data_IF_665563247407
#
_entry.id   IF_665563247407
#
_cell.length_a   1.000
_cell.length_b   1.000
_cell.length_c   1.000
_cell.angle_alpha   90.00
_cell.angle_beta   90.00
_cell.angle_gamma   90.00
#
_symmetry.space_group_name_H-M   'P 1'
#
loop_
_entity.id
_entity.type
_entity.pdbx_description
1 polymer ?
#
# COMPACT_ATOMS: atom_id res chain seq x y z
N UNK A 1 -3.72 -3.84 -12.94
CA UNK A 1 -2.05 -2.94 -11.88
C UNK A 1 -1.81 -4.19 -10.81
N UNK A 2 -3.15 -5.03 -10.23
CA UNK A 2 -3.28 -5.62 -9.14
C UNK A 2 -2.67 -6.76 -9.27
N UNK A 3 -2.61 -7.78 -10.42
CA UNK A 3 -1.96 -9.06 -10.81
C UNK A 3 -0.18 -9.34 -10.13
N UNK A 4 0.32 -7.45 -10.42
CA UNK A 4 1.62 -7.43 -10.24
C UNK A 4 2.27 -7.52 -8.77
N UNK A 5 1.19 -6.42 -7.96
CA UNK A 5 1.55 -6.76 -6.29
C UNK A 5 1.49 -8.26 -5.34
N UNK A 6 0.24 -9.07 -5.90
CA UNK A 6 0.00 -10.14 -5.41
C UNK A 6 1.55 -10.76 -5.82
N UNK A 7 2.42 -11.07 -6.31
CA UNK A 7 3.65 -11.85 -6.79
C UNK A 7 5.13 -11.19 -5.64
N UNK A 8 4.60 -9.98 -4.90
CA UNK A 8 5.90 -9.61 -3.83
C UNK A 8 5.39 -10.34 -2.98
N UNK A 9 7.25 -10.71 -2.19
CA UNK A 9 7.10 -11.75 -1.34
C UNK A 9 8.02 -10.65 -0.15
N UNK A 10 7.77 -10.97 1.05
CA UNK A 10 9.09 -10.37 2.07
C UNK A 10 10.27 -11.17 1.64
N UNK A 11 11.01 -10.04 1.96
CA UNK A 11 12.59 -10.13 1.33
C UNK A 11 12.09 -9.48 -0.10
N UNK A 12 11.64 -9.40 -0.60
CA UNK A 12 11.94 -8.50 -2.77
C UNK A 12 12.68 -7.03 -1.91
N UNK A 13 13.32 -6.92 -3.14
CA UNK A 13 13.58 -5.86 -3.66
C UNK A 13 12.53 -4.41 -4.33
N UNK A 14 11.72 -3.34 -4.21
CA UNK A 14 11.36 -2.71 -4.58
C UNK A 14 11.77 -1.54 -5.40
N UNK A 15 12.22 -0.95 -6.59
CA UNK A 15 12.75 0.11 -6.98
C UNK A 15 11.52 1.09 -7.63
N UNK A 16 11.45 2.46 -6.65
CA UNK A 16 10.60 3.15 -6.98
C UNK A 16 10.99 4.47 -7.71
N UNK A 17 10.42 5.01 -8.70
CA UNK A 17 11.65 5.63 -10.29
C UNK A 17 10.82 7.46 -9.82
N UNK A 18 10.98 7.77 -9.48
CA UNK A 18 10.17 9.46 -9.58
C UNK A 18 10.08 9.87 -11.07
N UNK A 19 8.87 10.06 -11.64
CA UNK A 19 8.54 9.88 -13.26
C UNK A 19 9.32 11.12 -13.71
N UNK A 20 9.42 12.39 -12.79
CA UNK A 20 9.51 13.58 -13.22
C UNK A 20 11.45 13.88 -13.20
N UNK A 21 11.57 13.61 -11.85
CA UNK A 21 12.96 13.77 -11.93
C UNK A 21 14.34 12.70 -11.50
N UNK A 22 13.70 11.24 -12.43
CA UNK A 22 14.13 10.34 -12.87
C UNK A 22 15.17 9.70 -11.65
N UNK A 23 14.83 10.53 -10.64
CA UNK A 23 15.71 9.59 -9.11
C UNK A 23 14.88 8.01 -8.53
N UNK A 24 15.76 7.62 -8.05
CA UNK A 24 15.60 6.22 -7.95
C UNK A 24 15.44 6.24 -6.25
N UNK A 25 14.73 5.14 -5.82
CA UNK A 25 14.79 5.06 -4.24
C UNK A 25 14.96 3.18 -4.29
N UNK A 26 15.58 2.58 -3.82
CA UNK A 26 15.51 1.38 -3.37
C UNK A 26 14.57 0.97 -2.03
N UNK A 27 14.28 -0.01 -1.82
CA UNK A 27 13.51 -0.29 -0.93
C UNK A 27 13.94 -2.02 -0.50
N UNK A 28 13.49 -2.60 0.95
CA UNK A 28 13.15 -3.95 0.70
C UNK A 28 11.83 -4.12 1.45
N UNK A 29 11.31 -5.39 1.12
CA UNK A 29 9.86 -5.72 1.85
C UNK A 29 10.02 -6.08 3.10
N UNK A 30 9.67 -5.42 4.01
CA UNK A 30 9.50 -6.26 5.45
C UNK A 30 8.88 -7.51 6.22
N UNK A 31 7.65 -6.62 5.11
CA UNK A 31 6.21 -7.00 6.20
C UNK A 31 5.66 -7.42 4.79
N UNK A 32 4.42 -8.37 4.57
CA UNK A 32 2.80 -8.44 3.66
C UNK A 32 1.78 -9.02 4.58
N UNK A 33 0.89 -8.28 4.42
CA UNK A 33 -0.60 -8.44 5.17
C UNK A 33 -1.13 -7.98 4.08
N UNK A 34 -2.74 -9.27 4.12
CA UNK A 34 -3.51 -9.36 3.37
C UNK A 34 -5.12 -8.91 3.70
N UNK A 35 -5.96 -7.77 3.45
CA UNK A 35 -7.19 -7.74 4.38
C UNK A 35 -7.87 -8.14 2.98
N UNK A 36 -9.18 -8.68 3.55
CA UNK A 36 -10.77 -8.29 2.55
C UNK A 36 -11.43 -7.43 2.23
N UNK A 37 -10.49 -5.81 3.18
CA UNK A 37 -10.90 -4.38 2.27
C UNK A 37 -10.17 -4.07 3.11
N UNK A 38 -10.19 -2.18 2.75
CA UNK A 38 -9.25 -1.08 2.77
C UNK A 38 -9.74 -0.55 4.38
N UNK A 39 -10.95 -0.59 4.61
CA UNK A 39 -11.50 -0.43 6.07
C UNK A 39 -10.74 -1.34 7.43
N UNK A 40 -10.61 -2.85 7.08
CA UNK A 40 -10.06 -3.92 7.63
C UNK A 40 -8.72 -3.53 7.82
N UNK A 41 -7.98 -2.97 6.84
CA UNK A 41 -6.35 -3.00 6.79
C UNK A 41 -6.06 -1.53 7.58
N UNK A 42 -7.19 -0.13 7.37
CA UNK A 42 -6.92 0.84 8.08
C UNK A 42 -6.83 0.92 9.41
N UNK A 43 -8.00 -0.05 10.38
CA UNK A 43 -8.06 -0.37 11.70
C UNK A 43 -7.66 -1.17 12.44
N UNK A 44 -6.16 -1.64 11.17
CA UNK A 44 -5.15 -2.55 12.33
C UNK A 44 -4.23 -1.91 12.20
N UNK A 45 -3.82 -1.35 10.93
CA UNK A 45 -2.16 -0.62 10.53
C UNK A 45 -2.10 0.72 11.30
N UNK A 46 -1.42 0.82 12.05
CA UNK A 46 -1.00 2.21 12.55
C UNK A 46 -0.89 3.41 12.19
N UNK A 47 -1.71 4.40 11.83
CA UNK A 47 -2.13 5.38 11.03
C UNK A 47 -0.03 6.18 10.60
N UNK A 48 0.14 6.23 11.90
CA UNK A 48 1.74 6.95 11.82
C UNK A 48 2.41 6.49 10.40
N UNK A 49 2.58 5.16 10.62
CA UNK A 49 2.79 4.26 9.13
C UNK A 49 2.40 4.59 8.13
N UNK A 50 1.28 5.18 7.72
CA UNK A 50 0.85 5.56 6.68
C UNK A 50 1.14 7.13 6.06
N UNK A 51 1.17 7.85 7.35
CA UNK A 51 1.60 9.42 6.96
C UNK A 51 0.14 9.57 6.76
N UNK A 52 -1.09 9.09 7.58
CA UNK A 52 -2.54 9.35 7.82
C UNK A 52 -2.82 9.92 9.31
N UNK A 53 -1.91 10.86 10.07
CA UNK A 53 -1.77 10.31 11.24
C UNK A 53 -3.04 11.38 11.71
N UNK A 54 -3.44 12.28 10.88
CA UNK A 54 -4.14 13.55 10.83
C UNK A 54 -5.48 12.87 10.26
N UNK A 55 -5.95 12.46 9.53
CA UNK A 55 -6.70 11.80 8.38
C UNK A 55 -7.41 10.89 9.36
N UNK A 56 -9.16 11.02 9.23
CA UNK A 56 -9.96 10.53 9.47
C UNK A 56 -9.95 8.79 8.51
N UNK A 57 -10.54 8.04 8.78
CA UNK A 57 -10.65 6.70 8.23
C UNK A 57 -11.50 6.53 7.04
N UNK A 58 -12.65 7.78 6.84
CA UNK A 58 -13.68 7.98 5.88
C UNK A 58 -12.21 9.13 4.84
N UNK A 59 -12.24 10.18 5.58
CA UNK A 59 -11.15 10.63 4.06
C UNK A 59 -10.06 9.54 3.79
N UNK A 60 -9.34 8.64 4.28
CA UNK A 60 -7.88 7.67 3.83
C UNK A 60 -9.00 6.84 2.74
N UNK A 61 -10.25 6.35 3.49
CA UNK A 61 -11.12 5.50 2.25
C UNK A 61 -11.43 6.21 0.90
N UNK A 62 -12.24 7.50 1.08
CA UNK A 62 -12.88 7.93 -0.29
C UNK A 62 -11.39 8.76 -1.02
N UNK A 63 -9.98 8.84 -0.48
CA UNK A 63 -9.18 9.09 -1.28
C UNK A 63 -8.63 7.93 -2.38
N UNK A 64 -8.96 6.73 -1.51
CA UNK A 64 -8.10 5.21 -2.12
C UNK A 64 -9.51 4.60 -3.15
N UNK A 65 -10.68 5.13 -2.51
CA UNK A 65 -11.63 4.91 -4.04
C UNK A 65 -11.65 5.41 -5.09
N UNK A 66 -10.94 7.01 -5.08
CA UNK A 66 -10.58 7.68 -6.52
C UNK A 66 -9.68 7.08 -6.76
N UNK A 67 -8.73 5.75 -6.75
CA UNK A 67 -7.93 5.04 -7.22
C UNK A 67 -8.24 3.70 -7.44
N UNK A 68 -9.14 3.21 -6.71
CA UNK A 68 -9.18 1.85 -7.01
C UNK A 68 -11.22 1.24 -6.81
N UNK A 69 -11.95 1.15 -7.68
CA UNK A 69 -13.26 0.71 -6.87
C UNK A 69 -13.32 -0.11 -6.21
N UNK A 70 -14.58 0.05 -5.34
CA UNK A 70 -14.95 -0.93 -4.27
C UNK A 70 -15.02 -2.41 -5.00
N UNK A 71 -15.44 -2.47 -6.43
CA UNK A 71 -15.80 -3.56 -7.31
C UNK A 71 -14.37 -4.52 -7.16
N UNK A 72 -13.16 -3.57 -7.27
CA UNK A 72 -11.96 -4.60 -7.45
C UNK A 72 -11.73 -5.03 -6.06
N UNK A 73 -11.46 -4.29 -5.33
CA UNK A 73 -11.61 -4.52 -3.78
C UNK A 73 -12.57 -5.60 -3.70
N UNK A 74 -13.52 -5.54 -3.75
CA UNK A 74 -14.31 -6.89 -3.64
C UNK A 74 -13.72 -7.92 -4.11
N UNK A 75 -13.45 -7.88 -5.28
CA UNK A 75 -12.49 -9.02 -6.20
C UNK A 75 -10.99 -9.47 -5.71
N UNK A 76 -10.76 -8.77 -5.49
CA UNK A 76 -9.02 -9.11 -5.02
C UNK A 76 -8.61 -8.80 -3.52
N UNK A 77 -9.40 -8.41 -2.93
CA UNK A 77 -9.07 -7.93 -1.61
C UNK A 77 -8.08 -6.47 -1.60
N UNK A 78 -7.45 -6.83 -0.27
CA UNK A 78 -6.81 -5.21 -0.07
C UNK A 78 -4.94 -6.25 0.27
N UNK A 79 -4.13 -5.43 0.33
CA UNK A 79 -2.60 -5.70 0.65
C UNK A 79 -1.66 -4.69 0.88
N UNK A 80 -1.27 -4.59 2.03
CA UNK A 80 -0.49 -3.89 3.12
C UNK A 80 1.35 -4.37 3.14
N UNK A 81 1.73 -3.44 2.08
CA UNK A 81 3.30 -3.96 1.99
C UNK A 81 3.99 -2.88 2.51
N UNK A 82 4.71 -3.40 4.00
CA UNK A 82 5.98 -2.84 4.69
C UNK A 82 7.11 -2.67 4.01
N UNK A 83 7.69 -1.46 3.96
CA UNK A 83 8.70 -1.42 3.33
C UNK A 83 9.75 -0.85 4.37
N UNK A 84 10.84 -0.72 3.90
CA UNK A 84 12.09 -0.26 4.81
C UNK A 84 13.33 0.03 3.74
N UNK A 85 14.01 1.50 3.76
CA UNK A 85 14.72 2.24 2.42
C UNK A 85 15.82 1.42 2.44
N UNK A 86 16.33 0.58 1.58
CA UNK A 86 17.93 0.38 1.79
C UNK A 86 19.07 1.60 1.84
N UNK A 87 19.52 1.80 2.72
CA UNK A 87 20.51 2.64 3.14
C UNK A 87 22.26 2.08 2.59
#
# INVERSE_FOLDING_TARGET
MIKKRQLINKGDEIVFTNLTTKEMMAVTVTEIKRYESFKAMYEQIDKKLMDCENDSLEEMLESTYKIYTKEQEKEWGTVAIGIEVIK
#
